data_IF_316977944503
#
_entry.id   IF_316977944503
#
_cell.length_a   1.000
_cell.length_b   1.000
_cell.length_c   1.000
_cell.angle_alpha   90.00
_cell.angle_beta   90.00
_cell.angle_gamma   90.00
#
_symmetry.space_group_name_H-M   'P 1'
#
loop_
_entity.id
_entity.type
_entity.pdbx_description
1 polymer ?
#
# COMPACT_ATOMS: atom_id res chain seq x y z
N UNK A 1 -14.10 15.29 31.24
CA UNK A 1 -13.20 15.27 30.92
C UNK A 1 -12.93 13.82 30.21
N UNK A 2 -13.09 14.38 28.61
CA UNK A 2 -13.15 14.03 27.19
C UNK A 2 -11.61 12.90 27.07
N UNK A 3 -11.31 11.65 27.03
CA UNK A 3 -10.47 10.82 26.48
C UNK A 3 -9.64 12.01 25.32
N UNK A 4 -8.91 12.60 25.60
CA UNK A 4 -7.61 13.16 24.22
C UNK A 4 -6.82 11.32 23.93
N UNK A 5 -7.48 10.94 22.97
CA UNK A 5 -7.03 9.62 22.16
C UNK A 5 -5.43 10.40 22.03
N UNK A 6 -4.02 9.58 22.10
CA UNK A 6 -3.23 10.27 21.81
C UNK A 6 -3.23 10.04 20.02
N UNK A 7 -2.59 11.03 19.82
CA UNK A 7 -2.78 10.96 18.27
C UNK A 7 -1.51 11.06 17.36
N UNK A 8 -0.77 10.09 16.98
CA UNK A 8 0.25 10.36 16.13
C UNK A 8 0.44 10.58 15.42
N UNK A 9 1.43 11.57 15.20
CA UNK A 9 0.76 11.91 13.18
C UNK A 9 2.68 11.66 13.05
N UNK A 10 2.35 11.29 11.89
CA UNK A 10 3.46 10.40 10.79
C UNK A 10 3.46 11.42 9.87
N UNK A 11 4.61 12.15 9.58
CA UNK A 11 5.28 12.97 8.50
C UNK A 11 5.52 12.51 7.64
N UNK A 12 4.91 12.52 6.30
CA UNK A 12 5.58 11.71 4.75
C UNK A 12 5.98 12.78 4.09
N UNK A 13 6.93 12.52 2.87
CA UNK A 13 7.47 13.60 2.18
C UNK A 13 6.59 13.93 0.88
N UNK A 14 6.01 15.42 0.44
CA UNK A 14 5.38 15.37 -0.65
C UNK A 14 5.11 15.11 -1.68
N UNK A 15 6.34 14.63 -1.87
CA UNK A 15 6.74 13.31 -3.48
C UNK A 15 6.97 12.45 -3.16
N UNK A 16 7.10 11.20 -3.96
CA UNK A 16 7.65 10.00 -3.83
C UNK A 16 6.86 8.78 -2.89
N UNK A 17 7.15 7.65 -2.58
CA UNK A 17 6.26 6.24 -2.31
C UNK A 17 6.12 6.14 -1.00
N UNK A 18 4.74 6.28 -0.83
CA UNK A 18 4.75 5.28 0.87
C UNK A 18 4.08 3.89 0.32
N UNK A 19 5.10 2.89 1.00
CA UNK A 19 4.66 1.90 0.94
C UNK A 19 3.71 1.33 2.17
N UNK A 20 2.69 0.92 2.18
CA UNK A 20 2.06 0.14 3.30
C UNK A 20 2.08 -1.17 3.20
N UNK A 21 2.32 -1.65 4.74
CA UNK A 21 2.99 -2.92 4.53
C UNK A 21 1.96 -4.02 6.49
N UNK A 22 1.72 -5.22 5.82
CA UNK A 22 0.84 -5.69 7.28
C UNK A 22 -0.27 -6.52 6.61
N UNK A 23 -0.28 -7.37 7.39
CA UNK A 23 -1.19 -8.77 7.29
C UNK A 23 -2.46 -8.27 6.47
N UNK A 24 -3.17 -9.19 6.03
CA UNK A 24 -5.21 -9.16 5.62
C UNK A 24 -5.54 -8.55 7.21
N UNK A 25 -6.65 -8.09 6.64
CA UNK A 25 -7.47 -7.93 7.80
C UNK A 25 -6.34 -6.49 8.82
N UNK A 26 -5.42 -6.43 8.54
CA UNK A 26 -4.68 -5.11 9.22
C UNK A 26 -5.08 -3.82 9.39
N UNK A 27 -5.83 -3.26 8.07
CA UNK A 27 -6.60 -2.31 7.67
C UNK A 27 -6.02 -1.71 7.15
N UNK A 28 -4.79 -1.68 6.56
CA UNK A 28 -4.11 -1.03 5.56
C UNK A 28 -4.85 -0.35 4.32
N UNK A 29 -5.78 -0.50 3.78
CA UNK A 29 -7.11 -0.25 2.69
C UNK A 29 -7.84 1.23 3.35
N UNK A 30 -7.99 0.57 4.37
CA UNK A 30 -8.87 1.67 5.30
C UNK A 30 -8.26 2.58 5.88
N UNK A 31 -7.09 3.02 5.80
CA UNK A 31 -5.95 3.55 6.91
C UNK A 31 -5.72 4.45 5.37
N UNK A 32 -5.00 3.73 4.20
CA UNK A 32 -4.93 4.72 2.80
C UNK A 32 -5.98 5.48 2.10
N UNK A 33 -7.33 5.06 2.19
CA UNK A 33 -8.49 5.77 2.26
C UNK A 33 -8.75 7.04 2.91
N UNK A 34 -8.55 6.82 4.33
CA UNK A 34 -8.40 8.05 5.32
C UNK A 34 -7.37 8.70 5.45
N UNK A 35 -6.73 8.66 4.82
CA UNK A 35 -5.36 9.55 4.80
C UNK A 35 -4.79 10.12 3.42
N UNK A 36 -5.30 9.39 2.34
CA UNK A 36 -4.80 10.02 1.45
C UNK A 36 -5.51 10.18 -0.22
N UNK A 37 -5.46 10.76 -0.61
CA UNK A 37 -6.34 11.17 -2.47
C UNK A 37 -6.67 9.87 -2.88
N UNK A 38 -8.29 9.22 -3.27
CA UNK A 38 -7.98 8.08 -4.29
C UNK A 38 -7.39 7.81 -5.47
N UNK A 39 -6.65 8.83 -5.88
CA UNK A 39 -5.68 8.82 -7.38
C UNK A 39 -4.41 8.48 -6.89
N UNK A 40 -4.27 8.73 -5.71
CA UNK A 40 -2.66 8.41 -4.89
C UNK A 40 -2.27 6.94 -4.45
N UNK A 41 -3.65 6.02 -4.43
CA UNK A 41 -3.13 5.07 -3.65
C UNK A 41 -3.48 3.62 -4.74
N UNK A 42 -2.45 3.09 -5.37
CA UNK A 42 -2.56 1.82 -5.80
C UNK A 42 -2.63 0.78 -5.27
N UNK A 43 -3.88 -0.23 -5.27
CA UNK A 43 -4.05 -1.32 -4.57
C UNK A 43 -3.72 -2.80 -5.34
N UNK A 44 -2.82 -3.53 -4.84
CA UNK A 44 -2.76 -4.68 -5.16
C UNK A 44 -4.09 -5.88 -5.45
N UNK A 45 -4.94 -5.38 -4.81
CA UNK A 45 -6.39 -6.11 -4.71
C UNK A 45 -7.14 -5.87 -6.27
N UNK A 46 -6.99 -3.98 -6.46
CA UNK A 46 -7.50 -3.49 -7.39
C UNK A 46 -7.22 -3.79 -8.75
N UNK A 47 -5.94 -4.14 -8.65
CA UNK A 47 -5.12 -4.16 -10.15
C UNK A 47 -4.96 -5.56 -10.03
N UNK A 48 -5.43 -6.68 -9.22
CA UNK A 48 -5.51 -8.24 -9.80
C UNK A 48 -7.13 -8.09 -10.10
N UNK A 49 -8.18 -7.28 -9.60
CA UNK A 49 -9.03 -7.74 -10.26
C UNK A 49 -9.34 -7.05 -12.09
N UNK A 50 -8.95 -5.66 -12.03
CA UNK A 50 -8.52 -4.89 -13.00
C UNK A 50 -7.89 -6.24 -14.14
N UNK A 51 -7.01 -7.08 -14.19
CA UNK A 51 -6.50 -8.17 -14.90
C UNK A 51 -6.92 -9.44 -15.07
N UNK A 52 -7.54 -9.63 -13.73
CA UNK A 52 -8.13 -11.35 -13.60
C UNK A 52 -9.67 -11.15 -14.03
N UNK A 53 -10.33 -10.48 -13.01
CA UNK A 53 -11.74 -10.02 -12.84
C UNK A 53 -11.86 -10.34 -12.03
N UNK A 54 -11.01 -10.94 -10.68
CA UNK A 54 -11.27 -11.17 -9.47
C UNK A 54 -10.21 -10.63 -8.64
N UNK A 55 -10.48 -9.91 -7.65
CA UNK A 55 -9.71 -9.50 -6.61
C UNK A 55 -8.69 -10.33 -5.67
N UNK A 56 -9.60 -11.61 -5.92
CA UNK A 56 -8.94 -12.93 -4.74
C UNK A 56 -7.58 -13.51 -5.80
N UNK A 57 -7.56 -13.62 -6.83
CA UNK A 57 -6.89 -14.32 -7.79
C UNK A 57 -5.81 -14.44 -7.68
N UNK A 58 -5.06 -15.13 -6.43
CA UNK A 58 -3.41 -14.81 -6.67
C UNK A 58 -2.64 -15.63 -7.91
N UNK A 59 -3.54 -16.30 -8.98
CA UNK A 59 -2.66 -16.40 -9.98
C UNK A 59 -1.73 -14.97 -11.14
N UNK A 60 -3.14 -14.28 -10.83
CA UNK A 60 -2.74 -12.99 -11.61
C UNK A 60 -1.78 -11.92 -10.81
N UNK A 61 -1.53 -12.47 -9.40
CA UNK A 61 -0.66 -11.37 -8.95
C UNK A 61 0.80 -10.68 -9.53
N UNK A 62 1.45 -11.70 -11.00
CA UNK A 62 2.31 -11.31 -11.39
C UNK A 62 2.10 -10.27 -12.51
N UNK A 63 0.92 -10.21 -12.81
CA UNK A 63 0.54 -9.15 -13.91
C UNK A 63 0.16 -7.98 -13.01
N UNK A 64 -1.02 -8.38 -12.01
CA UNK A 64 -0.71 -6.82 -11.14
C UNK A 64 0.26 -6.00 -10.29
N UNK A 65 1.27 -6.67 -10.01
CA UNK A 65 2.18 -6.16 -9.38
C UNK A 65 2.74 -5.42 -10.82
N UNK A 66 3.01 -6.03 -11.95
CA UNK A 66 3.72 -5.46 -13.26
C UNK A 66 2.97 -4.07 -13.43
N UNK A 67 1.50 -4.73 -14.02
CA UNK A 67 0.75 -3.18 -14.35
C UNK A 67 0.77 -2.16 -13.22
N UNK A 68 0.69 -2.05 -12.11
CA UNK A 68 0.95 -1.53 -10.82
C UNK A 68 2.70 -0.59 -10.85
N UNK A 69 3.70 -1.48 -11.29
CA UNK A 69 4.90 -0.92 -11.21
C UNK A 69 4.58 0.14 -12.19
N UNK A 70 4.34 -0.03 -13.57
CA UNK A 70 4.61 0.42 -14.65
C UNK A 70 3.93 1.61 -14.32
N UNK A 71 2.47 2.20 -13.83
CA UNK A 71 2.39 3.21 -13.56
C UNK A 71 2.33 4.09 -12.31
N UNK A 72 3.15 3.08 -10.95
CA UNK A 72 3.78 3.85 -9.98
C UNK A 72 5.30 4.60 -10.61
N UNK A 73 5.65 3.51 -11.38
CA UNK A 73 7.45 4.13 -12.05
C UNK A 73 7.09 5.73 -13.15
N UNK A 74 5.88 4.84 -13.42
CA UNK A 74 5.42 6.53 -14.13
C UNK A 74 5.16 7.70 -13.84
N UNK A 75 4.73 7.62 -12.72
CA UNK A 75 3.96 8.60 -11.20
C UNK A 75 5.29 9.38 -10.64
N UNK A 76 6.08 8.30 -10.65
CA UNK A 76 7.56 8.59 -9.59
C UNK A 76 8.33 9.55 -10.81
N UNK A 77 8.44 9.24 -12.02
CA UNK A 77 9.35 10.05 -12.96
C UNK A 77 8.69 11.78 -13.15
N UNK A 78 7.29 12.02 -12.53
CA UNK A 78 6.74 12.93 -13.28
C UNK A 78 6.57 13.73 -11.52
N UNK A 79 7.47 12.89 -10.52
CA UNK A 79 7.06 13.82 -9.51
C UNK A 79 5.88 13.55 -8.45
N UNK A 80 4.81 13.37 -8.75
CA UNK A 80 3.75 12.95 -8.32
C UNK A 80 3.36 11.83 -6.82
N UNK A 81 3.39 12.00 -5.80
CA UNK A 81 3.33 11.45 -4.49
C UNK A 81 2.35 10.65 -4.34
N UNK A 82 2.92 9.21 -4.24
CA UNK A 82 1.94 7.80 -4.56
C UNK A 82 2.22 6.82 -3.36
N UNK A 83 0.65 5.88 -3.18
CA UNK A 83 0.63 5.33 -2.14
C UNK A 83 0.42 3.84 -2.34
N UNK A 84 1.16 3.28 -1.96
CA UNK A 84 1.09 1.16 -2.53
C UNK A 84 0.29 0.73 -1.55
N UNK A 85 -0.64 0.40 -1.78
CA UNK A 85 -1.41 -0.42 -1.22
C UNK A 85 -1.21 -2.59 -1.08
N UNK A 86 -0.33 -2.96 -0.75
CA UNK A 86 -0.35 -4.50 -0.66
C UNK A 86 -0.19 -4.56 0.93
N UNK A 87 -0.06 -6.35 1.02
CA UNK A 87 0.59 -6.89 2.17
C UNK A 87 2.14 -6.54 2.22
N UNK A 88 2.90 -6.46 1.27
CA UNK A 88 4.28 -5.82 1.65
C UNK A 88 5.16 -6.85 2.18
N UNK A 89 4.89 -7.96 2.59
CA UNK A 89 5.33 -9.35 3.62
C UNK A 89 7.09 -9.56 3.25
N UNK A 90 7.02 -9.86 2.19
CA UNK A 90 8.58 -10.16 2.02
C UNK A 90 9.38 -9.10 1.65
N UNK A 91 10.72 -9.44 1.97
CA UNK A 91 11.81 -8.49 1.30
C UNK A 91 12.11 -8.08 0.01
N UNK A 92 11.42 -9.10 -1.11
CA UNK A 92 11.52 -8.91 -2.25
C UNK A 92 10.18 -8.27 -2.69
N UNK A 93 9.17 -8.39 -2.19
CA UNK A 93 7.51 -7.30 -2.28
C UNK A 93 7.91 -5.76 -2.04
N UNK A 94 9.29 -5.39 -1.03
CA UNK A 94 9.47 -3.91 -0.86
C UNK A 94 10.75 -3.84 -1.52
N UNK A 95 11.69 -4.86 -2.06
CA UNK A 95 12.74 -3.96 -3.04
C UNK A 95 11.92 -3.94 -4.30
N UNK A 96 11.30 -4.11 -5.01
CA UNK A 96 10.87 -3.38 -6.35
C UNK A 96 10.21 -1.99 -5.94
N UNK A 97 10.02 -1.42 -4.92
CA UNK A 97 9.00 -0.41 -4.80
C UNK A 97 10.38 0.49 -4.37
N UNK A 98 11.47 0.43 -3.86
CA UNK A 98 12.70 0.90 -3.35
C UNK A 98 13.62 0.88 -4.66
N UNK A 99 13.74 0.17 -5.42
CA UNK A 99 13.99 0.22 -6.54
C UNK A 99 13.41 1.15 -7.83
N UNK A 100 12.14 1.11 -7.64
CA UNK A 100 11.53 2.44 -7.79
C UNK A 100 12.11 3.63 -7.73
N UNK A 101 11.63 4.08 -6.24
CA UNK A 101 12.07 4.64 -5.45
C UNK A 101 13.48 5.82 -6.32
N UNK A 102 14.66 4.68 -6.05
CA UNK A 102 16.08 4.86 -6.43
C UNK A 102 16.27 5.24 -8.13
N UNK A 103 15.38 4.21 -8.69
CA UNK A 103 15.52 5.02 -10.20
C UNK A 103 15.02 6.57 -10.38
N UNK A 104 14.00 6.90 -9.87
CA UNK A 104 13.64 8.29 -10.44
C UNK A 104 13.81 9.23 -9.27
N UNK A 105 14.59 8.37 -8.05
CA UNK A 105 15.32 9.82 -7.05
C UNK A 105 14.74 10.15 -6.17
N UNK A 106 13.24 9.71 -6.18
CA UNK A 106 12.11 10.21 -5.00
C UNK A 106 12.37 9.03 -3.86
N UNK A 107 11.82 9.93 -2.79
CA UNK A 107 12.10 9.05 -1.39
C UNK A 107 10.90 7.98 -1.30
N UNK A 108 11.68 7.09 -0.34
CA UNK A 108 10.47 5.60 -0.43
C UNK A 108 10.61 5.82 1.44
N UNK A 109 8.90 5.68 1.81
CA UNK A 109 8.90 5.56 3.10
C UNK A 109 7.54 4.24 3.37
N UNK A 110 8.33 3.63 4.27
CA UNK A 110 7.81 2.43 4.54
C UNK A 110 6.63 2.74 5.84
N UNK A 111 5.13 2.40 5.76
CA UNK A 111 4.11 1.98 6.84
C UNK A 111 3.80 0.81 7.24
N UNK A 112 4.07 0.79 8.40
CA UNK A 112 3.58 -1.01 8.93
C UNK A 112 2.03 -0.45 9.85
N UNK A 113 0.94 -1.49 9.32
CA UNK A 113 0.01 -1.30 10.04
C UNK A 113 -0.01 -3.04 10.87
N UNK A 114 0.56 -2.76 11.86
CA UNK A 114 0.53 -3.77 12.95
C UNK A 114 -0.35 -3.76 14.05
N UNK A 115 -0.97 -5.17 14.02
CA UNK A 115 -2.14 -5.33 14.92
C UNK A 115 -2.42 -6.60 15.31
N UNK A 116 -2.79 -6.86 16.58
CA UNK A 116 -2.51 -8.18 17.04
C UNK A 116 -3.30 -9.37 16.04
N UNK A 117 -2.41 -10.27 15.85
CA UNK A 117 -3.22 -11.36 15.07
C UNK A 117 -4.63 -12.14 15.35
N UNK A 118 -4.74 -11.73 15.84
CA UNK A 118 -6.62 -12.13 16.36
C UNK A 118 -7.29 -11.08 15.92
N UNK A 119 -7.15 -9.72 16.10
CA UNK A 119 -8.00 -8.87 15.69
C UNK A 119 -7.61 -9.12 14.24
N UNK A 120 -6.54 -8.87 13.44
CA UNK A 120 -6.68 -8.93 12.12
C UNK A 120 -7.50 -10.35 11.44
N UNK A 121 -7.69 -11.15 12.48
CA UNK A 121 -8.33 -12.83 11.65
C UNK A 121 -10.11 -12.25 11.97
N UNK A 122 -10.03 -12.08 12.93
CA UNK A 122 -11.57 -11.79 13.00
C UNK A 122 -12.11 -10.81 12.04
N UNK A 123 -11.23 -9.81 11.62
CA UNK A 123 -11.46 -9.15 10.50
C UNK A 123 -11.61 -9.05 8.95
N UNK A 124 -10.51 -10.34 9.09
CA UNK A 124 -10.82 -11.73 7.61
C UNK A 124 -12.10 -12.45 7.75
N UNK A 125 -12.17 -12.86 9.37
CA UNK A 125 -13.46 -14.07 8.97
C UNK A 125 -15.24 -13.11 8.85
N UNK A 126 -15.09 -11.78 9.14
CA UNK A 126 -16.22 -11.08 8.93
C UNK A 126 -16.93 -10.40 7.88
N UNK A 127 -15.80 -10.75 6.79
CA UNK A 127 -15.97 -10.14 5.65
C UNK A 127 -16.30 -11.55 4.45
#
# INVERSE_FOLDING_TARGET
MTPVTPSTTITVPDVGLVVLAGAPGSGKSTFARAHFAPGEVFSSDAFRALVSGDASDQGASADAFAAMGAIVSARAKRGLFTVVDATNSSRADRAQWAQVAKEHHVPATLVIIDVPVGVALDRVTAR
#
